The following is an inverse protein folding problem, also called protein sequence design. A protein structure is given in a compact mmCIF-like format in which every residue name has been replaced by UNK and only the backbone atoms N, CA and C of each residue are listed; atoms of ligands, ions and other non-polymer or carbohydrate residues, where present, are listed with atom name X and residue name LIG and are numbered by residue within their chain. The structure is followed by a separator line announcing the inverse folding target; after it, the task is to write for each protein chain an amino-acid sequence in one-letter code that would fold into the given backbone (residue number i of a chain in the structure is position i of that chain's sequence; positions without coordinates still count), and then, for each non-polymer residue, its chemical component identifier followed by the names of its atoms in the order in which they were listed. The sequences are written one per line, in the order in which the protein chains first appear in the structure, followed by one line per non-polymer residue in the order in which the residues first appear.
data_IF_783884877225
#
_entry.id   IF_783884877225
#
_cell.length_a   1.000
_cell.length_b   1.000
_cell.length_c   1.000
_cell.angle_alpha   90.00
_cell.angle_beta   90.00
_cell.angle_gamma   90.00
#
_symmetry.space_group_name_H-M   'P 1'
#
loop_
_entity.id
_entity.type
_entity.pdbx_description
1 polymer ?
#
# COMPACT_ATOMS: atom_id res chain seq x y z
N UNK A 1 10.39 -25.49 13.95
CA UNK A 1 10.80 -24.62 14.05
C UNK A 1 11.30 -24.18 12.31
N UNK A 2 10.84 -23.59 11.37
CA UNK A 2 10.62 -23.65 10.11
C UNK A 2 11.78 -22.33 10.24
N UNK A 3 13.10 -22.50 9.52
CA UNK A 3 14.53 -21.82 9.25
C UNK A 3 13.91 -20.22 8.59
N UNK A 4 14.17 -19.58 9.44
CA UNK A 4 13.99 -18.04 9.14
C UNK A 4 15.04 -17.84 8.00
N UNK A 5 14.84 -17.19 7.13
CA UNK A 5 15.80 -17.03 5.65
C UNK A 5 16.40 -15.95 6.45
N UNK A 6 17.88 -16.22 5.58
CA UNK A 6 19.06 -15.20 6.31
C UNK A 6 19.07 -13.75 5.40
N UNK A 7 18.83 -13.08 6.31
CA UNK A 7 17.92 -11.66 5.80
C UNK A 7 19.30 -10.68 5.61
N UNK A 8 19.32 -10.52 3.96
CA UNK A 8 20.41 -9.94 3.08
C UNK A 8 20.21 -8.07 3.16
N UNK A 9 21.59 -7.60 2.85
CA UNK A 9 21.96 -6.61 3.24
C UNK A 9 21.12 -5.53 2.35
N UNK A 10 21.00 -4.18 2.49
CA UNK A 10 20.48 -3.08 2.21
C UNK A 10 20.39 -3.07 0.46
N UNK A 11 19.44 -3.70 -0.29
CA UNK A 11 19.46 -3.33 -2.20
C UNK A 11 18.95 -2.11 -2.24
N UNK A 12 19.97 -1.17 -2.41
CA UNK A 12 19.83 0.19 -2.85
C UNK A 12 20.03 0.66 -3.85
N UNK A 13 19.40 -0.35 -4.85
CA UNK A 13 19.18 -0.13 -6.58
C UNK A 13 17.79 -0.27 -6.21
N UNK A 14 17.12 -1.76 -5.38
CA UNK A 14 15.67 -1.90 -5.35
C UNK A 14 14.97 -0.65 -4.74
N UNK A 15 15.81 0.00 -3.35
CA UNK A 15 14.92 1.11 -3.12
C UNK A 15 15.33 1.77 -3.15
N UNK A 16 16.25 2.37 -4.53
CA UNK A 16 15.86 4.00 -5.71
C UNK A 16 14.95 3.53 -6.62
N UNK A 17 14.71 2.48 -7.07
CA UNK A 17 13.75 1.81 -7.79
C UNK A 17 12.27 2.11 -7.41
N UNK A 18 12.17 1.10 -5.79
CA UNK A 18 10.44 2.20 -5.07
C UNK A 18 10.47 3.11 -4.92
N UNK A 19 11.75 4.01 -4.42
CA UNK A 19 11.08 5.17 -4.25
C UNK A 19 10.60 6.02 -5.48
N UNK A 20 11.33 5.86 -6.50
CA UNK A 20 10.65 6.38 -7.82
C UNK A 20 9.25 5.85 -8.20
N UNK A 21 9.17 4.89 -8.17
CA UNK A 21 7.36 3.91 -8.57
C UNK A 21 6.61 4.60 -7.53
N UNK A 22 7.10 4.95 -6.44
CA UNK A 22 5.94 5.79 -5.48
C UNK A 22 5.76 7.11 -5.52
N UNK A 23 6.85 8.01 -6.02
CA UNK A 23 6.94 8.87 -6.53
C UNK A 23 5.98 8.92 -7.81
N UNK A 24 5.91 8.55 -8.69
CA UNK A 24 5.42 8.08 -10.21
C UNK A 24 3.85 8.11 -9.71
N UNK A 25 3.58 7.24 -8.80
CA UNK A 25 2.31 6.79 -8.46
C UNK A 25 1.71 7.80 -7.70
N UNK A 26 2.55 8.79 -6.49
CA UNK A 26 1.74 9.82 -5.57
C UNK A 26 1.36 11.32 -6.89
N UNK A 27 2.00 10.85 -7.95
CA UNK A 27 1.81 11.98 -8.95
C UNK A 27 0.35 12.01 -9.85
N UNK A 28 0.53 10.35 -10.23
CA UNK A 28 -0.76 10.15 -10.96
C UNK A 28 -1.99 10.76 -10.49
N UNK A 29 -2.01 9.76 -9.13
CA UNK A 29 -2.80 9.73 -7.81
C UNK A 29 -3.44 11.17 -7.50
N UNK A 30 -2.91 12.16 -7.21
CA UNK A 30 -2.80 13.15 -6.74
C UNK A 30 -4.17 13.82 -7.19
N UNK A 31 -4.86 13.81 -8.30
CA UNK A 31 -6.00 13.86 -8.48
C UNK A 31 -7.19 13.29 -8.17
N UNK A 32 -6.89 12.18 -7.73
CA UNK A 32 -8.34 10.78 -7.30
C UNK A 32 -8.02 10.45 -6.09
N UNK A 33 -6.81 10.37 -5.93
CA UNK A 33 -7.15 10.19 -3.86
C UNK A 33 -7.00 11.20 -3.24
N UNK A 34 -7.34 11.22 -2.00
CA UNK A 34 -7.14 12.61 -1.48
C UNK A 34 -6.03 12.68 -1.01
N UNK A 35 -5.00 14.08 -0.49
CA UNK A 35 -3.94 14.67 -0.74
C UNK A 35 -3.00 14.12 0.33
N UNK A 36 -4.02 13.92 1.81
CA UNK A 36 -3.18 13.31 2.68
C UNK A 36 -2.55 11.86 2.47
N UNK A 37 -3.45 11.19 1.33
CA UNK A 37 -2.89 9.38 0.92
C UNK A 37 -1.12 9.84 0.28
N UNK A 38 -1.45 10.88 -0.31
CA UNK A 38 -0.44 11.37 -1.61
C UNK A 38 0.79 12.19 -0.68
N UNK A 39 0.64 12.42 0.10
CA UNK A 39 1.33 13.05 1.24
C UNK A 39 2.26 12.33 1.58
N UNK A 40 1.62 11.20 2.02
CA UNK A 40 1.82 10.11 2.69
C UNK A 40 3.07 9.52 1.70
N UNK A 41 2.56 9.05 0.38
CA UNK A 41 3.25 8.56 -0.57
C UNK A 41 4.82 9.23 -0.93
N UNK A 42 4.78 10.58 -0.62
CA UNK A 42 5.98 11.50 -1.02
C UNK A 42 6.79 11.43 0.79
N UNK A 43 6.46 11.32 1.95
CA UNK A 43 7.52 11.26 2.93
C UNK A 43 7.50 9.94 2.39
N UNK A 44 6.82 8.53 2.42
CA UNK A 44 7.35 7.31 2.39
C UNK A 44 8.85 7.72 1.50
N UNK A 45 8.74 7.59 0.16
CA UNK A 45 10.10 8.39 -0.76
C UNK A 45 10.81 9.09 0.00
N UNK A 46 10.97 9.82 0.56
CA UNK A 46 11.64 10.77 1.26
C UNK A 46 12.36 10.03 2.30
N UNK A 47 12.04 9.49 2.96
CA UNK A 47 12.44 8.30 4.04
C UNK A 47 12.88 7.27 3.65
N UNK A 48 12.66 6.52 2.84
CA UNK A 48 13.48 5.46 1.70
C UNK A 48 14.61 5.81 1.38
N UNK A 49 14.52 7.17 0.85
CA UNK A 49 16.05 7.60 -0.28
C UNK A 49 17.08 8.50 1.18
N UNK A 50 16.35 8.70 2.53
CA UNK A 50 16.87 9.64 3.30
C UNK A 50 17.41 8.63 4.46
N UNK A 51 16.98 8.15 5.26
CA UNK A 51 16.97 7.25 6.25
C UNK A 51 17.70 5.45 6.19
N UNK A 52 17.73 5.03 4.39
CA UNK A 52 18.27 4.01 3.74
C UNK A 52 17.80 2.96 5.14
N UNK A 53 18.51 1.51 5.09
CA UNK A 53 18.38 0.33 5.78
C UNK A 53 18.63 0.33 7.03
N UNK A 54 18.84 1.51 7.50
CA UNK A 54 18.83 1.62 9.17
C UNK A 54 17.61 0.90 9.73
N UNK A 55 17.54 0.57 10.89
CA UNK A 55 16.70 -0.02 11.39
C UNK A 55 15.68 0.61 12.25
N UNK A 56 15.74 1.64 12.46
CA UNK A 56 14.58 2.94 12.77
C UNK A 56 13.82 3.48 11.31
N UNK A 57 14.69 3.70 10.74
CA UNK A 57 14.40 3.99 9.14
C UNK A 57 13.57 2.92 8.12
N UNK A 58 13.70 1.86 8.71
CA UNK A 58 13.12 0.52 8.12
C UNK A 58 11.69 0.34 8.72
N UNK A 59 11.40 0.76 10.42
CA UNK A 59 10.48 0.74 10.78
C UNK A 59 9.68 1.39 10.34
N UNK A 60 9.38 2.87 9.95
CA UNK A 60 9.23 4.27 9.52
C UNK A 60 8.77 3.85 8.10
N UNK A 61 9.79 3.26 7.66
CA UNK A 61 9.16 2.77 6.08
C UNK A 61 7.89 1.89 6.12
N UNK A 62 7.94 0.74 7.29
CA UNK A 62 6.65 -0.25 7.01
C UNK A 62 5.09 0.39 7.86
N UNK A 63 6.09 1.57 8.66
CA UNK A 63 4.76 2.23 9.21
C UNK A 63 3.79 3.42 8.18
N UNK A 64 4.74 3.51 7.26
CA UNK A 64 4.22 4.72 6.13
C UNK A 64 3.26 3.46 5.10
N UNK A 65 3.76 2.57 4.79
CA UNK A 65 3.54 1.47 3.73
C UNK A 65 2.10 0.88 4.26
N UNK A 66 2.00 0.28 5.83
CA UNK A 66 0.85 0.54 6.03
C UNK A 66 -0.35 1.60 6.48
N UNK A 67 0.13 2.49 6.52
CA UNK A 67 -0.66 3.40 6.56
C UNK A 67 -1.28 3.92 5.31
N UNK A 68 0.02 3.59 4.14
CA UNK A 68 -0.90 4.13 3.04
C UNK A 68 -2.18 3.04 2.56
N UNK A 69 -1.66 1.77 2.33
CA UNK A 69 -2.41 0.61 2.41
C UNK A 69 -3.51 1.07 2.83
N UNK A 70 -3.53 0.76 4.23
CA UNK A 70 -4.55 1.06 5.11
C UNK A 70 -6.09 2.21 4.45
N UNK A 71 -4.76 3.35 4.23
CA UNK A 71 -5.81 4.59 3.69
C UNK A 71 -6.44 4.50 2.72
N UNK A 72 -5.57 3.62 1.35
CA UNK A 72 -6.09 3.19 0.14
C UNK A 72 -7.74 2.12 -0.25
N UNK A 73 -7.26 1.12 1.06
CA UNK A 73 -8.04 0.67 1.21
C UNK A 73 -9.51 1.13 1.44
N UNK A 74 -9.34 2.02 3.09
CA UNK A 74 -10.67 2.64 3.92
C UNK A 74 -11.04 3.19 2.87
N UNK A 75 -10.32 4.55 2.07
CA UNK A 75 -10.61 5.38 0.57
C UNK A 75 -11.88 4.34 -0.38
N UNK A 76 -11.14 3.49 -1.20
CA UNK A 76 -12.07 3.00 -1.89
C UNK A 76 -13.20 2.18 -1.46
N UNK A 77 -13.24 1.55 -0.12
CA UNK A 77 -14.42 0.95 0.39
C UNK A 77 -15.16 2.19 0.69
N UNK A 78 -14.98 3.12 1.01
CA UNK A 78 -15.89 4.03 1.45
C UNK A 78 -16.44 4.99 -0.03
N UNK A 79 -15.64 5.10 -0.82
CA UNK A 79 -16.38 5.40 -2.36
C UNK A 79 -17.06 4.32 -3.38
N UNK A 80 -16.81 3.26 -2.61
CA UNK A 80 -17.75 1.77 -3.18
C UNK A 80 -19.24 1.71 -2.70
N UNK A 81 -19.29 2.65 -1.00
CA UNK A 81 -20.70 2.32 -0.37
C UNK A 81 -21.40 3.73 -0.76
N UNK A 82 -21.69 4.62 -1.88
CA UNK A 82 -22.04 5.90 -2.10
C UNK A 82 -22.84 6.53 -0.96
N UNK A 83 -21.73 7.06 0.30
CA UNK A 83 -21.93 7.61 1.29
C UNK A 83 -22.09 8.87 0.59
N UNK A 84 -23.11 10.03 1.57
CA UNK A 84 -23.29 11.29 1.01
C UNK A 84 -21.92 12.27 1.36
N UNK A 85 -21.60 11.77 2.44
CA UNK A 85 -20.58 13.09 3.10
C UNK A 85 -19.23 11.32 3.38
N UNK A 86 -18.40 10.86 2.66
CA UNK A 86 -17.32 10.33 2.94
C UNK A 86 -16.64 11.19 4.67
N UNK A 87 -16.41 12.15 4.36
CA UNK A 87 -15.97 12.70 5.44
C UNK A 87 -16.36 12.16 7.03
N UNK A 88 -17.58 13.08 7.29
CA UNK A 88 -18.55 12.20 8.55
C UNK A 88 -18.33 11.03 8.84
N UNK A 89 -18.37 10.01 7.86
CA UNK A 89 -18.46 8.83 7.79
C UNK A 89 -16.78 8.53 8.48
N UNK A 90 -16.07 8.83 8.03
CA UNK A 90 -14.59 8.95 8.63
C UNK A 90 -14.30 9.39 9.67
N UNK A 91 -14.61 10.68 9.90
CA UNK A 91 -14.65 11.32 11.47
C UNK A 91 -15.99 10.41 12.52
N UNK A 92 -16.72 10.04 12.47
CA UNK A 92 -17.50 9.13 13.18
C UNK A 92 -16.84 8.08 13.58
N UNK A 93 -16.00 7.25 12.83
CA UNK A 93 -14.99 6.07 12.99
C UNK A 93 -13.76 6.49 13.53
N UNK A 94 -12.95 7.41 13.23
CA UNK A 94 -11.50 7.98 13.89
C UNK A 94 -12.08 8.38 15.49
N UNK A 95 -13.53 8.55 15.81
CA UNK A 95 -13.67 9.35 17.29
C UNK A 95 -13.88 7.60 18.24
N UNK A 96 -14.02 6.78 17.35
CA UNK A 96 -13.85 5.62 18.07
C UNK A 96 -12.80 4.89 18.26
N UNK A 97 -11.49 5.46 17.52
CA UNK A 97 -10.35 4.66 17.25
C UNK A 97 -10.06 3.51 16.73
N UNK A 98 -11.11 3.72 15.28
CA UNK A 98 -11.34 2.57 14.37
C UNK A 98 -11.43 2.87 13.07
N UNK A 99 -10.56 3.75 12.86
CA UNK A 99 -10.50 4.47 11.53
C UNK A 99 -10.69 3.27 10.03
N UNK A 100 -9.50 2.65 10.60
CA UNK A 100 -9.68 1.23 9.72
C UNK A 100 -10.23 -0.65 10.22
N UNK A 101 -10.63 -1.25 9.64
CA UNK A 101 -11.02 -2.27 9.80
C UNK A 101 -10.50 -3.53 8.83
N UNK A 102 -9.88 -4.61 9.40
CA UNK A 102 -9.87 -5.41 8.34
C UNK A 102 -10.76 -6.29 7.80
N UNK A 103 -12.09 -6.21 8.29
CA UNK A 103 -13.77 -6.27 7.46
C UNK A 103 -13.71 -5.59 6.29
N UNK A 104 -13.08 -4.39 6.11
CA UNK A 104 -12.96 -3.53 4.79
C UNK A 104 -12.32 -4.39 3.75
N UNK A 105 -11.24 -5.16 3.70
CA UNK A 105 -10.73 -5.87 2.94
C UNK A 105 -11.30 -7.07 2.42
N UNK A 106 -12.47 -7.39 2.89
CA UNK A 106 -13.21 -8.90 3.34
C UNK A 106 -14.43 -7.69 2.61
N UNK A 107 -14.87 -6.99 2.06
CA UNK A 107 -15.97 -6.61 1.81
C UNK A 107 -15.89 -5.44 0.64
N UNK A 108 -14.51 -5.44 0.21
CA UNK A 108 -13.78 -4.86 -0.94
C UNK A 108 -15.34 -5.41 -2.04
N UNK A 109 -15.89 -4.25 -2.77
CA UNK A 109 -16.96 -5.15 -3.87
C UNK A 109 -15.77 -5.57 -5.47
N UNK A 110 -16.50 -6.25 -5.29
CA UNK A 110 -16.57 -6.92 -7.10
C UNK A 110 -14.77 -7.45 -7.45
N UNK A 111 -13.95 -7.13 -6.03
CA UNK A 111 -12.53 -8.02 -5.71
C UNK A 111 -12.73 -9.69 -5.29
N UNK A 112 -12.16 -10.31 -6.10
CA UNK A 112 -12.64 -12.07 -6.09
C UNK A 112 -11.67 -12.46 -4.78
N UNK A 113 -12.68 -13.73 -4.22
CA UNK A 113 -12.15 -13.64 -2.90
C UNK A 113 -10.52 -13.96 -2.47
N UNK A 114 -9.94 -15.00 -3.50
CA UNK A 114 -8.27 -15.18 -3.29
C UNK A 114 -7.54 -13.82 -3.55
N UNK A 115 -7.99 -12.71 -4.36
CA UNK A 115 -7.98 -11.84 -4.50
C UNK A 115 -7.32 -10.91 -2.43
N UNK A 116 -9.05 -11.05 -2.49
CA UNK A 116 -9.05 -10.73 -0.60
C UNK A 116 -8.41 -11.31 0.18
N UNK A 117 -8.24 -12.54 0.28
CA UNK A 117 -7.27 -13.42 0.49
C UNK A 117 -5.62 -12.82 0.71
N UNK A 118 -4.78 -12.53 -0.65
CA UNK A 118 -3.80 -12.45 -0.91
C UNK A 118 -3.54 -10.47 0.16
N UNK A 119 -4.58 -9.80 -0.43
CA UNK A 119 -4.17 -8.76 0.23
C UNK A 119 -4.31 -8.73 1.47
N UNK A 120 -5.22 -9.26 2.21
CA UNK A 120 -4.82 -9.54 3.84
C UNK A 120 -3.37 -10.24 4.47
N UNK A 121 -3.50 -11.28 3.84
CA UNK A 121 -1.68 -11.66 3.94
C UNK A 121 -1.15 -10.87 4.01
N UNK A 122 -0.83 -9.90 3.07
CA UNK A 122 0.36 -8.86 3.07
C UNK A 122 0.00 -6.94 3.86
N UNK A 123 -1.15 -7.44 4.17
CA UNK A 123 -1.40 -6.38 5.68
C UNK A 123 -1.11 -7.25 6.17
N UNK A 124 -1.09 -8.19 7.04
CA UNK A 124 -0.85 -9.05 8.10
C UNK A 124 0.89 -8.99 8.22
N UNK A 125 1.47 -9.07 6.87
CA UNK A 125 2.90 -9.18 6.89
C UNK A 125 3.76 -7.77 7.51
N UNK A 126 2.99 -6.93 6.45
CA UNK A 126 3.65 -5.92 6.99
C UNK A 126 3.19 -5.14 8.17
N UNK A 127 1.99 -5.53 9.02
CA UNK A 127 1.55 -5.42 10.15
C UNK A 127 2.70 -5.68 10.88
N UNK A 128 3.56 -6.48 11.30
CA UNK A 128 4.25 -7.70 11.76
C UNK A 128 5.37 -6.41 12.01
N UNK A 129 6.08 -5.82 11.42
CA UNK A 129 6.69 -4.77 12.04
C UNK A 129 6.42 -3.29 12.64
N UNK A 130 5.04 -2.98 13.11
CA UNK A 130 4.72 -2.24 13.37
C UNK A 130 4.07 -2.41 14.65
N UNK A 131 3.34 -3.67 15.16
CA UNK A 131 3.05 -3.56 16.06
C UNK A 131 4.28 -4.15 16.85
N UNK A 132 4.03 -3.77 18.49
CA UNK A 132 5.19 -4.36 19.38
C UNK A 132 4.96 -5.80 19.60
N UNK A 133 5.55 -6.54 18.26
CA UNK A 133 5.78 -8.25 18.48
C UNK A 133 6.95 -8.47 18.62
N UNK A 134 7.21 -9.57 18.42
CA UNK A 134 8.84 -10.19 18.98
C UNK A 134 9.94 -9.14 18.23
N UNK A 135 9.26 -9.54 16.70
CA UNK A 135 10.21 -9.32 15.71
C UNK A 135 10.79 -7.39 15.87
N UNK A 136 9.86 -6.77 16.43
CA UNK A 136 10.59 -5.42 16.92
C UNK A 136 10.89 -5.27 17.80
N UNK A 137 10.75 -5.94 19.03
CA UNK A 137 12.02 -6.40 19.97
C UNK A 137 13.13 -7.22 20.06
N UNK A 138 13.25 -7.91 19.40
CA UNK A 138 14.57 -9.04 19.53
C UNK A 138 15.81 -8.60 18.07
N UNK A 139 15.14 -8.27 17.51
CA UNK A 139 16.09 -8.19 16.09
C UNK A 139 16.17 -6.86 15.40
N UNK A 140 17.71 -6.88 14.98
CA UNK A 140 17.78 -5.93 13.71
C UNK A 140 16.90 -6.22 12.82
N UNK A 141 16.45 -5.28 12.27
CA UNK A 141 15.24 -5.00 11.21
C UNK A 141 15.83 -4.59 9.86
N UNK A 142 16.06 -5.35 8.91
CA UNK A 142 16.51 -5.08 7.75
C UNK A 142 15.12 -4.46 6.68
N UNK A 143 15.25 -4.08 5.75
CA UNK A 143 14.34 -3.31 4.70
C UNK A 143 14.10 -4.93 4.07
N UNK A 144 12.92 -5.41 3.26
CA UNK A 144 12.05 -6.54 3.00
C UNK A 144 11.43 -5.94 1.87
N UNK A 145 13.12 -5.75 1.02
CA UNK A 145 12.32 -4.72 -0.71
C UNK A 145 11.27 -5.82 -1.41
N UNK A 146 11.17 -6.80 -1.65
CA UNK A 146 9.81 -8.11 -1.74
C UNK A 146 8.62 -7.66 -0.98
N UNK A 147 8.72 -7.18 0.52
CA UNK A 147 7.80 -7.02 1.19
C UNK A 147 7.40 -5.70 0.47
N UNK A 148 8.21 -4.55 0.22
CA UNK A 148 7.88 -3.44 -0.08
C UNK A 148 7.09 -3.30 -0.83
N UNK A 149 7.70 -4.39 -2.12
CA UNK A 149 7.04 -4.22 -3.74
C UNK A 149 5.94 -5.07 -3.76
N UNK A 150 5.33 -6.28 -2.61
CA UNK A 150 4.15 -7.06 -2.40
C UNK A 150 3.12 -6.18 -1.75
N UNK A 151 3.53 -4.51 -0.96
CA UNK A 151 2.40 -4.12 -0.60
C UNK A 151 2.07 -3.32 -1.56
N UNK A 152 2.77 -2.40 -2.52
CA UNK A 152 2.79 -1.42 -3.80
C UNK A 152 2.32 -2.02 -4.41
N UNK A 153 2.22 -3.39 -4.87
CA UNK A 153 1.43 -4.31 -6.17
C UNK A 153 0.09 -4.30 -5.42
N UNK A 154 -0.31 -4.44 -3.96
CA UNK A 154 -1.58 -4.67 -3.55
C UNK A 154 -2.08 -3.01 -3.59
N UNK A 155 -1.41 -1.86 -3.05
CA UNK A 155 -1.67 -0.33 -3.37
C UNK A 155 -2.96 -0.52 -4.79
N UNK A 156 -1.48 -0.63 -5.59
CA UNK A 156 -1.44 -0.58 -7.44
C UNK A 156 -3.08 -1.42 -7.51
N UNK A 157 -3.09 -2.52 -7.25
CA UNK A 157 -3.90 -3.46 -7.70
C UNK A 157 -5.46 -2.66 -7.51
N UNK A 158 -5.39 -2.79 -5.77
CA UNK A 158 -6.72 -1.95 -5.43
C UNK A 158 -7.14 -1.35 -6.16
N UNK A 159 -6.16 0.25 -6.43
CA UNK A 159 -6.29 1.61 -7.20
C UNK A 159 -7.06 0.82 -8.65
N UNK A 160 -6.14 0.01 -9.21
CA UNK A 160 -6.53 -0.06 -11.00
C UNK A 160 -8.16 -0.94 -10.63
N UNK A 161 -8.27 -2.18 -9.74
CA UNK A 161 -9.56 -2.84 -9.34
C UNK A 161 -10.50 -1.21 -9.57
N UNK A 162 -10.50 -0.61 -8.39
CA UNK A 162 -11.42 0.82 -8.45
C UNK A 162 -11.78 1.95 -9.41
N UNK A 163 -10.93 1.97 -10.81
CA UNK A 163 -11.00 2.32 -11.74
C UNK A 163 -11.49 1.50 -13.20
N UNK A 164 -10.99 0.68 -12.92
CA UNK A 164 -11.94 -0.80 -13.83
C UNK A 164 -13.29 -0.95 -13.74
N UNK A 165 -13.37 -1.00 -11.83
CA UNK A 165 -15.21 -1.19 -11.48
C UNK A 165 -15.95 0.36 -11.43
N UNK A 166 -15.65 1.20 -11.92
CA UNK A 166 -15.77 2.56 -11.95
C UNK A 166 -16.57 3.27 -9.88
N UNK A 167 -15.86 2.69 -9.49
CA UNK A 167 -15.37 3.10 -8.33
C UNK A 167 -14.95 4.95 -7.83
N UNK A 168 -13.41 5.04 -9.18
CA UNK A 168 -12.73 5.67 -8.94
C UNK A 168 -12.91 6.61 -10.50
N UNK A 169 -12.94 7.37 -11.07
CA UNK A 169 -13.43 8.17 -12.30
C UNK A 169 -12.13 7.28 -13.18
N UNK A 170 -12.52 7.41 -14.13
CA UNK A 170 -11.25 7.25 -15.05
C UNK A 170 -10.65 7.90 -15.77
N UNK A 171 -10.78 9.38 -15.76
CA UNK A 171 -9.89 10.73 -16.11
C UNK A 171 -8.95 10.75 -15.18
N UNK A 172 -9.45 10.34 -13.59
CA UNK A 172 -8.31 9.98 -12.78
C UNK A 172 -7.31 9.32 -12.95
N UNK A 173 -7.27 8.09 -13.53
CA UNK A 173 -6.24 7.42 -13.29
C UNK A 173 -6.12 6.85 -14.89
N UNK A 174 -4.82 7.23 -15.79
CA UNK A 174 -4.54 6.71 -16.80
C UNK A 174 -3.97 5.33 -16.99
N UNK A 175 -5.16 3.93 -17.12
CA UNK A 175 -4.49 2.97 -17.16
C UNK A 175 -3.00 2.17 -17.76
N UNK A 176 -3.02 2.80 -18.86
CA UNK A 176 -1.56 2.54 -19.70
C UNK A 176 -0.57 3.13 -18.68
N UNK A 177 -0.78 4.21 -17.95
CA UNK A 177 0.41 4.38 -16.85
C UNK A 177 0.33 3.76 -15.51
N UNK A 178 -0.09 3.12 -15.02
CA UNK A 178 -0.47 2.14 -14.41
C UNK A 178 0.25 1.04 -14.66
N UNK A 179 -0.38 0.48 -15.84
CA UNK A 179 0.61 -0.24 -16.61
C UNK A 179 2.36 -0.46 -16.72
N UNK A 180 2.10 0.81 -16.94
CA UNK A 180 3.75 1.25 -17.00
C UNK A 180 4.92 0.88 -16.06
N UNK A 181 4.21 1.36 -14.98
CA UNK A 181 4.22 1.59 -13.23
C UNK A 181 4.28 -0.04 -13.20
N UNK A 182 3.57 -0.79 -12.79
CA UNK A 182 3.62 -2.16 -13.06
C UNK A 182 4.89 -3.20 -13.50
N UNK A 183 4.86 -2.61 -15.15
CA UNK A 183 5.84 -2.87 -15.57
C UNK A 183 7.15 -2.66 -14.80
N UNK A 184 7.19 -1.53 -14.51
CA UNK A 184 8.80 -1.11 -13.78
C UNK A 184 9.10 -1.46 -12.46
N UNK A 185 7.88 -1.62 -11.95
CA UNK A 185 8.18 -2.06 -10.57
C UNK A 185 7.93 -3.60 -9.85
N UNK A 186 7.58 -4.19 -11.11
CA UNK A 186 7.44 -5.64 -11.25
C UNK A 186 6.62 -6.19 -10.47
N UNK A 187 5.37 -5.18 -10.53
CA UNK A 187 4.32 -5.44 -9.59
C UNK A 187 3.16 -7.02 -10.20
N UNK A 188 3.19 -7.71 -10.32
CA UNK A 188 3.41 -9.05 -10.98
C UNK A 188 1.49 -8.97 -11.02
N UNK A 189 1.01 -8.83 -9.79
CA UNK A 189 -0.59 -8.77 -10.03
C UNK A 189 -1.45 -7.92 -10.45
N UNK A 190 -1.44 -5.85 -10.18
CA UNK A 190 -1.79 -5.41 -10.62
C UNK A 190 -1.68 -5.74 -12.35
N UNK A 191 -0.14 -5.97 -13.09
CA UNK A 191 0.27 -6.39 -14.28
C UNK A 191 -0.22 -7.22 -14.71
N UNK A 192 -1.24 -8.26 -14.16
CA UNK A 192 -2.29 -8.98 -14.58
C UNK A 192 -3.73 -8.75 -14.53
N UNK A 193 -4.07 -7.76 -14.05
CA UNK A 193 -5.28 -6.99 -14.03
C UNK A 193 -5.32 -5.70 -15.10
N UNK A 194 -4.04 -5.29 -15.14
CA UNK A 194 -4.16 -3.93 -16.00
C UNK A 194 -3.72 -4.68 -17.42
N UNK A 195 -3.49 -6.03 -17.99
CA UNK A 195 -3.05 -6.94 -18.97
C UNK A 195 -4.42 -7.03 -19.45
N UNK A 196 -5.51 -7.11 -18.46
CA UNK A 196 -6.67 -8.00 -19.54
C UNK A 196 -7.45 -6.67 -20.00
#
# INVERSE_FOLDING_TARGET
MKSSRPLEPCDEEGISLLTRCIEKLSNLVGGCIPRHIVNVMVQLAKIMEQLGCSTYGTICIYCLLKLLLEATIQYIYISSMKIEDPIIYVRKRSRNYASFSVTMIKRLRNVHGSKKKWILKTYLQVSKFVHPSDVVWTSTIYLDVKLVREVLDVILYVIAHAVRSGVLDKVCANLDFLKGLAKECELNESLKLLSR
#
